data_IF_093944888494
#
_entry.id   IF_093944888494
#
_cell.length_a   1.000
_cell.length_b   1.000
_cell.length_c   1.000
_cell.angle_alpha   90.00
_cell.angle_beta   90.00
_cell.angle_gamma   90.00
#
_symmetry.space_group_name_H-M   'P 1'
#
loop_
_entity.id
_entity.type
_entity.pdbx_description
1 polymer ?
#
# COMPACT_ATOMS: atom_id res chain seq x y z
N UNK A 1 -22.95 -5.07 5.13
CA UNK A 1 -21.94 -5.69 4.47
C UNK A 1 -22.88 -6.30 3.42
N UNK A 2 -22.45 -5.94 2.08
CA UNK A 2 -22.78 -6.87 0.81
C UNK A 2 -21.60 -8.22 0.80
N UNK A 3 -22.81 -9.55 1.16
CA UNK A 3 -22.37 -10.63 1.29
C UNK A 3 -21.25 -11.09 -0.03
N UNK A 4 -20.55 -12.07 -0.01
CA UNK A 4 -19.85 -12.80 -1.18
C UNK A 4 -20.96 -13.99 -1.89
N UNK A 5 -21.71 -13.56 -1.63
CA UNK A 5 -23.03 -14.44 -2.18
C UNK A 5 -23.03 -14.44 -4.32
N UNK A 6 -22.82 -13.61 -4.44
CA UNK A 6 -23.39 -12.83 -6.11
C UNK A 6 -21.52 -12.42 -6.67
N UNK A 7 -20.64 -12.82 -6.33
CA UNK A 7 -19.75 -12.39 -7.16
C UNK A 7 -19.80 -13.77 -8.48
N UNK A 8 -19.69 -13.28 -9.70
CA UNK A 8 -19.39 -14.41 -11.43
C UNK A 8 -18.40 -15.06 -10.39
N UNK A 9 -18.43 -16.18 -10.97
CA UNK A 9 -17.50 -17.45 -10.95
C UNK A 9 -16.83 -17.47 -12.29
N UNK A 10 -15.40 -17.83 -12.27
CA UNK A 10 -14.84 -17.75 -13.89
C UNK A 10 -15.20 -19.66 -14.53
N UNK A 11 -14.75 -20.13 -15.26
CA UNK A 11 -14.69 -21.11 -15.88
C UNK A 11 -14.32 -22.40 -15.42
N UNK A 12 -13.73 -22.17 -14.09
CA UNK A 12 -12.90 -23.27 -13.23
C UNK A 12 -13.71 -23.23 -11.44
N UNK A 13 -15.01 -21.93 -11.07
CA UNK A 13 -15.50 -22.44 -10.07
C UNK A 13 -14.62 -21.56 -9.33
N UNK A 14 -14.00 -20.45 -9.34
CA UNK A 14 -13.33 -20.07 -8.57
C UNK A 14 -14.50 -18.24 -8.50
N UNK A 15 -14.32 -17.44 -7.75
CA UNK A 15 -14.88 -16.31 -7.60
C UNK A 15 -13.74 -15.24 -7.60
N UNK A 16 -14.18 -14.53 -9.12
CA UNK A 16 -13.93 -13.49 -9.96
C UNK A 16 -14.67 -12.05 -9.53
N UNK A 17 -13.16 -11.37 -9.17
CA UNK A 17 -13.14 -10.11 -8.90
C UNK A 17 -13.06 -9.22 -10.07
N UNK A 18 -14.01 -8.43 -10.78
CA UNK A 18 -13.80 -7.54 -12.00
C UNK A 18 -12.86 -6.36 -11.56
N UNK A 19 -12.07 -6.42 -12.29
CA UNK A 19 -11.02 -4.36 -12.00
C UNK A 19 -11.75 -3.48 -12.31
N UNK A 20 -12.88 -3.54 -12.73
CA UNK A 20 -13.79 -2.70 -13.38
C UNK A 20 -14.47 -2.31 -11.90
N UNK A 21 -15.39 -3.03 -11.08
CA UNK A 21 -15.67 -3.04 -9.84
C UNK A 21 -15.13 -2.85 -9.02
N UNK A 22 -13.60 -3.54 -8.79
CA UNK A 22 -12.52 -2.81 -7.87
C UNK A 22 -12.40 -1.68 -7.83
N UNK A 23 -11.91 -0.65 -9.40
CA UNK A 23 -11.95 0.49 -9.31
C UNK A 23 -13.06 1.33 -8.30
N UNK A 24 -14.44 1.00 -9.18
CA UNK A 24 -15.75 1.54 -8.46
C UNK A 24 -15.70 1.48 -7.01
N UNK A 25 -15.21 0.41 -6.38
CA UNK A 25 -15.33 -0.21 -5.18
C UNK A 25 -14.40 1.27 -4.27
N UNK A 26 -13.15 1.26 -4.89
CA UNK A 26 -11.77 2.20 -4.32
C UNK A 26 -12.51 3.44 -4.27
N UNK A 27 -13.54 4.03 -5.48
CA UNK A 27 -13.86 5.32 -5.80
C UNK A 27 -14.86 5.98 -4.46
N UNK A 28 -15.49 4.55 -4.21
CA UNK A 28 -16.38 4.97 -2.55
C UNK A 28 -15.56 4.69 -1.80
N UNK A 29 -14.12 3.99 -1.39
CA UNK A 29 -13.83 3.90 -0.45
C UNK A 29 -13.38 2.37 0.17
N UNK A 30 -14.10 1.68 -0.64
CA UNK A 30 -14.41 0.11 -0.09
C UNK A 30 -12.84 -0.49 -1.00
N UNK A 31 -12.52 -1.26 -0.20
CA UNK A 31 -11.13 -2.15 -0.15
C UNK A 31 -11.39 -3.60 -0.39
N UNK A 32 -10.50 -4.70 -0.69
CA UNK A 32 -10.88 -5.82 -0.86
C UNK A 32 -9.91 -6.72 0.01
N UNK A 33 -10.54 -7.71 0.86
CA UNK A 33 -10.05 -8.58 1.94
C UNK A 33 -10.77 -10.16 1.70
N UNK A 34 -9.61 -11.33 1.77
CA UNK A 34 -10.11 -12.14 2.46
C UNK A 34 -9.53 -12.26 3.79
N UNK A 35 -10.83 -13.62 4.54
CA UNK A 35 -10.17 -13.83 5.68
C UNK A 35 -9.18 -14.62 5.96
N UNK A 36 -8.42 -15.24 5.21
CA UNK A 36 -7.35 -15.92 5.15
C UNK A 36 -6.56 -16.60 3.41
N UNK A 37 -5.41 -16.54 2.98
CA UNK A 37 -4.76 -16.84 1.51
C UNK A 37 -5.37 -18.13 0.82
N UNK A 38 -5.97 -19.09 2.01
CA UNK A 38 -6.42 -20.02 1.21
C UNK A 38 -8.16 -20.37 1.59
N UNK A 39 -8.49 -18.95 2.34
CA UNK A 39 -10.03 -18.73 1.54
C UNK A 39 -10.44 -18.25 -0.08
N UNK A 40 -11.12 -18.67 -0.51
CA UNK A 40 -11.84 -18.31 -1.66
C UNK A 40 -12.40 -17.04 -2.08
N UNK A 41 -13.29 -16.80 -0.75
CA UNK A 41 -14.60 -15.84 -0.67
C UNK A 41 -13.60 -14.17 -0.30
N UNK A 42 -13.86 -13.34 -0.93
CA UNK A 42 -13.55 -12.10 -0.41
C UNK A 42 -14.65 -11.08 -0.15
N UNK A 43 -14.48 -10.10 0.64
CA UNK A 43 -14.94 -9.59 1.33
C UNK A 43 -15.23 -7.54 1.08
N UNK A 44 -16.02 -6.74 1.18
CA UNK A 44 -15.40 -5.22 1.11
C UNK A 44 -15.33 -4.79 2.44
N UNK A 45 -14.37 -3.97 2.53
CA UNK A 45 -14.31 -3.11 3.83
C UNK A 45 -13.95 -2.28 3.53
N UNK A 46 -15.30 -1.40 4.60
CA UNK A 46 -15.64 -0.27 5.09
C UNK A 46 -14.98 0.84 6.65
N UNK A 47 -13.94 0.55 6.82
CA UNK A 47 -13.29 1.01 8.17
C UNK A 47 -14.14 2.32 8.84
N UNK A 48 -14.62 2.42 9.88
CA UNK A 48 -14.86 3.25 10.53
C UNK A 48 -13.91 4.56 10.75
N UNK A 49 -12.75 3.86 10.87
CA UNK A 49 -11.17 4.81 11.46
C UNK A 49 -10.39 4.56 9.80
N UNK A 50 -10.32 5.16 9.26
CA UNK A 50 -9.38 5.16 7.99
C UNK A 50 -7.98 5.41 7.98
N UNK A 51 -6.90 5.07 8.13
CA UNK A 51 -5.61 5.14 8.16
C UNK A 51 -4.92 6.24 6.49
N UNK A 52 -4.66 7.55 6.91
CA UNK A 52 -3.80 8.28 5.80
C UNK A 52 -2.42 8.42 6.33
N UNK A 53 -1.49 8.36 5.08
CA UNK A 53 -0.61 9.31 4.82
C UNK A 53 -0.58 10.92 4.50
N UNK A 54 0.03 11.80 5.06
CA UNK A 54 -0.45 13.14 4.23
C UNK A 54 0.95 13.16 3.51
N UNK A 55 0.57 13.08 2.29
CA UNK A 55 2.07 13.78 1.43
C UNK A 55 2.52 14.92 1.67
N UNK A 56 1.95 15.73 1.76
CA UNK A 56 2.57 17.23 2.60
C UNK A 56 3.08 17.23 4.26
N UNK A 57 3.32 16.15 4.58
CA UNK A 57 3.14 15.95 6.47
C UNK A 57 4.23 15.00 6.10
N UNK A 58 4.51 14.04 5.19
CA UNK A 58 5.35 12.41 5.12
C UNK A 58 6.23 12.78 6.01
N UNK A 59 6.20 12.52 7.11
CA UNK A 59 7.90 12.18 7.84
C UNK A 59 8.93 11.10 7.49
N UNK A 60 10.03 11.37 7.32
CA UNK A 60 11.02 10.32 7.17
C UNK A 60 11.87 10.84 8.36
N UNK A 61 12.24 9.66 9.37
CA UNK A 61 13.08 9.30 10.48
C UNK A 61 14.31 9.74 9.49
N UNK A 62 14.81 10.38 11.07
CA UNK A 62 16.34 11.04 10.20
C UNK A 62 17.57 10.31 9.78
N UNK A 63 18.22 9.02 11.01
CA UNK A 63 18.47 7.67 10.29
C UNK A 63 18.18 7.49 8.88
N UNK A 64 16.26 7.08 9.00
CA UNK A 64 16.42 6.64 7.58
C UNK A 64 16.90 7.43 6.19
N UNK A 65 16.93 8.54 7.01
CA UNK A 65 17.02 9.84 5.89
C UNK A 65 18.38 9.66 5.27
N UNK A 66 19.15 9.59 5.82
CA UNK A 66 20.78 9.00 5.57
C UNK A 66 20.52 7.71 4.57
N UNK A 67 20.20 6.76 5.11
CA UNK A 67 19.82 5.49 4.30
C UNK A 67 19.16 5.42 3.01
N UNK A 68 18.23 6.03 2.47
CA UNK A 68 17.51 6.75 1.73
C UNK A 68 18.24 7.23 0.20
N UNK A 69 19.37 8.30 1.21
CA UNK A 69 20.05 9.11 0.30
C UNK A 69 21.42 8.36 -0.28
N UNK A 70 21.77 7.10 -0.06
CA UNK A 70 22.59 5.68 -0.10
C UNK A 70 22.07 4.83 0.12
N UNK A 71 21.57 4.43 -0.92
CA UNK A 71 20.34 2.94 -0.32
C UNK A 71 21.79 1.82 -0.92
N UNK A 72 21.90 0.65 -0.10
CA UNK A 72 22.10 -0.19 -0.21
C UNK A 72 21.34 -1.32 -1.15
N UNK A 73 20.41 -0.48 -1.97
CA UNK A 73 19.40 -1.20 -2.56
C UNK A 73 19.16 -0.44 -4.12
N UNK A 74 19.27 -1.25 -5.38
CA UNK A 74 18.47 -0.52 -6.47
C UNK A 74 17.08 -0.40 -6.43
N UNK A 75 16.27 0.76 -6.56
CA UNK A 75 14.59 1.08 -5.93
C UNK A 75 14.38 1.39 -7.73
N UNK A 76 13.41 0.01 -8.16
CA UNK A 76 12.77 0.12 -9.91
C UNK A 76 11.46 0.32 -9.13
N UNK A 77 10.25 0.46 -10.32
CA UNK A 77 9.13 0.06 -10.07
C UNK A 77 8.22 -0.50 -11.03
N UNK A 78 7.33 -1.20 -11.31
CA UNK A 78 6.73 -2.10 -12.40
C UNK A 78 7.54 -3.15 -13.07
N UNK A 79 8.84 -3.44 -12.31
CA UNK A 79 9.50 -4.82 -13.01
C UNK A 79 9.34 -5.94 -12.67
N UNK A 80 8.85 -6.35 -11.16
CA UNK A 80 8.24 -7.24 -10.46
C UNK A 80 7.17 -7.19 -9.78
N UNK A 81 6.13 -7.02 -10.62
CA UNK A 81 4.78 -6.93 -9.91
C UNK A 81 4.03 -7.92 -9.25
N UNK A 82 3.81 -9.14 -10.10
CA UNK A 82 2.99 -10.19 -9.42
C UNK A 82 4.39 -10.95 -8.07
N UNK A 83 5.59 -10.84 -8.41
CA UNK A 83 6.66 -11.14 -7.41
C UNK A 83 5.87 -10.52 -6.02
N UNK A 84 6.34 -9.27 -6.15
CA UNK A 84 5.82 -8.12 -5.47
C UNK A 84 4.15 -8.37 -4.38
N UNK A 85 3.47 -8.76 -5.48
CA UNK A 85 2.04 -9.14 -4.62
C UNK A 85 1.90 -10.43 -4.14
N UNK A 86 3.13 -11.39 -4.56
CA UNK A 86 2.89 -12.91 -3.54
C UNK A 86 3.68 -13.01 -3.08
N UNK A 87 5.30 -11.78 -2.64
CA UNK A 87 6.01 -11.90 -1.52
C UNK A 87 4.48 -11.28 -0.59
N UNK A 88 4.19 -9.79 -0.91
CA UNK A 88 2.98 -9.64 0.33
C UNK A 88 1.94 -10.51 0.66
N UNK A 89 1.63 -11.83 -0.12
CA UNK A 89 0.58 -12.43 0.18
C UNK A 89 1.40 -13.47 0.91
N UNK A 90 2.89 -14.07 1.12
CA UNK A 90 3.48 -14.88 1.72
C UNK A 90 3.29 -14.86 3.39
N UNK A 91 3.03 -15.65 3.64
CA UNK A 91 3.38 -15.94 5.32
C UNK A 91 4.49 -15.91 5.82
N UNK A 92 4.96 -15.34 6.53
CA UNK A 92 6.31 -14.83 7.66
C UNK A 92 6.27 -15.27 9.07
N UNK A 93 7.27 -15.32 9.55
CA UNK A 93 7.35 -15.07 11.23
C UNK A 93 6.60 -13.51 12.07
N UNK A 94 5.30 -13.89 12.67
CA UNK A 94 4.83 -13.02 13.05
C UNK A 94 3.68 -12.33 12.47
N UNK A 95 3.66 -12.68 10.78
CA UNK A 95 2.67 -12.76 9.66
C UNK A 95 2.11 -14.17 9.20
N UNK A 96 1.28 -14.89 9.65
CA UNK A 96 1.00 -16.42 9.62
C UNK A 96 -0.06 -16.25 8.88
N UNK A 97 -1.34 -15.75 9.14
CA UNK A 97 -2.34 -15.44 8.45
C UNK A 97 -2.44 -13.86 7.24
N UNK A 98 -2.68 -14.37 6.26
CA UNK A 98 -2.61 -12.82 5.01
C UNK A 98 -4.20 -13.11 4.01
N UNK A 99 -4.71 -11.76 4.41
CA UNK A 99 -5.79 -11.34 3.55
C UNK A 99 -5.60 -11.34 2.08
N UNK A 100 -4.62 -11.85 1.57
CA UNK A 100 -4.34 -11.58 0.47
C UNK A 100 -4.55 -13.27 -0.74
N UNK A 101 -5.53 -13.37 -1.07
CA UNK A 101 -5.87 -14.96 -1.43
C UNK A 101 -5.43 -15.09 -3.19
N UNK A 102 -5.71 -15.99 -3.81
CA UNK A 102 -5.68 -16.12 -5.59
C UNK A 102 -6.58 -15.06 -6.39
N UNK A 103 -8.17 -15.26 -5.51
CA UNK A 103 -8.68 -13.91 -6.42
C UNK A 103 -8.14 -12.40 -6.54
N UNK A 104 -7.96 -12.24 -5.05
CA UNK A 104 -7.10 -10.96 -4.91
C UNK A 104 -6.08 -11.14 -5.84
N UNK A 105 -5.03 -11.34 -6.37
CA UNK A 105 -3.81 -11.75 -6.69
C UNK A 105 -4.37 -11.45 -8.46
N UNK A 106 -5.30 -12.23 -8.41
CA UNK A 106 -5.39 -11.78 -10.15
C UNK A 106 -5.97 -10.72 -10.35
N UNK A 107 -7.10 -10.16 -9.74
CA UNK A 107 -7.77 -8.91 -9.70
C UNK A 107 -6.67 -7.46 -9.80
N UNK A 108 -5.87 -7.81 -9.00
CA UNK A 108 -4.48 -6.75 -9.11
C UNK A 108 -3.45 -7.31 -10.03
N UNK A 109 -3.50 -8.32 -10.54
CA UNK A 109 -2.62 -8.42 -12.20
C UNK A 109 -3.46 -7.48 -13.10
N UNK A 110 -5.06 -7.75 -13.10
CA UNK A 110 -5.66 -7.53 -14.16
C UNK A 110 -5.68 -5.67 -14.20
N UNK A 111 -5.63 -5.47 -12.55
CA UNK A 111 -4.88 -3.62 -12.54
C UNK A 111 -3.87 -3.36 -12.70
N UNK A 112 -2.99 -4.11 -12.63
CA UNK A 112 -1.75 -3.70 -13.82
C UNK A 112 -1.36 -3.58 -14.69
N UNK A 113 -2.05 -4.66 -15.68
CA UNK A 113 -2.39 -4.33 -16.92
C UNK A 113 -3.23 -3.51 -17.58
N UNK A 114 -4.31 -2.67 -16.95
CA UNK A 114 -4.95 -1.72 -17.26
C UNK A 114 -4.22 -0.46 -17.00
N UNK A 115 -2.77 -0.31 -16.17
CA UNK A 115 -2.19 0.28 -15.54
C UNK A 115 -3.17 1.20 -14.53
N UNK A 116 -3.51 0.43 -13.58
CA UNK A 116 -3.82 1.17 -12.31
C UNK A 116 -3.44 1.00 -11.08
N UNK A 117 -2.45 -0.30 -11.54
CA UNK A 117 -1.27 -0.82 -10.08
C UNK A 117 -0.32 -0.72 -9.96
N UNK A 118 0.72 -0.16 -8.97
CA UNK A 118 2.14 0.04 -8.93
C UNK A 118 2.66 -0.73 -7.92
N UNK A 119 4.44 -0.80 -8.27
CA UNK A 119 5.08 -1.53 -7.57
C UNK A 119 6.37 -0.58 -6.93
N UNK A 120 6.70 -0.46 -5.91
CA UNK A 120 8.39 -0.13 -5.64
C UNK A 120 8.91 -1.48 -4.94
N UNK A 121 10.01 -1.44 -5.67
CA UNK A 121 10.85 -2.27 -5.70
C UNK A 121 12.31 -2.05 -5.11
N UNK A 122 12.66 -2.82 -3.65
CA UNK A 122 13.81 -2.74 -3.94
C UNK A 122 14.86 -4.25 -3.76
N UNK A 123 15.88 -4.13 -5.05
CA UNK A 123 16.59 -5.13 -5.24
C UNK A 123 18.23 -5.28 -5.07
N UNK A 124 18.35 -6.08 -4.36
CA UNK A 124 19.73 -6.50 -3.99
C UNK A 124 20.40 -6.98 -4.88
N UNK A 125 21.42 -6.25 -5.90
CA UNK A 125 21.78 -7.45 -7.20
C UNK A 125 20.76 -7.77 -7.75
N UNK A 126 20.06 -9.02 -7.75
CA UNK A 126 19.77 -9.75 -8.79
C UNK A 126 18.16 -10.27 -7.80
N UNK A 127 18.02 -10.21 -6.76
CA UNK A 127 17.00 -9.99 -6.14
C UNK A 127 16.29 -9.45 -5.28
N UNK A 128 15.27 -9.74 -5.50
CA UNK A 128 14.05 -8.64 -4.79
C UNK A 128 14.05 -8.94 -3.29
N UNK A 129 14.10 -7.79 -2.22
CA UNK A 129 14.33 -8.14 -0.98
C UNK A 129 13.68 -6.85 -0.24
N UNK A 130 12.88 -6.34 -0.94
CA UNK A 130 11.43 -5.41 -0.14
C UNK A 130 10.80 -5.05 -0.68
N UNK A 131 9.47 -4.23 -0.63
CA UNK A 131 8.72 -3.94 -1.46
C UNK A 131 7.35 -3.62 -1.54
N UNK A 132 6.18 -2.57 -2.20
CA UNK A 132 5.25 -2.38 -1.75
C UNK A 132 4.16 -2.42 -3.22
N UNK A 133 3.19 -2.52 -3.24
CA UNK A 133 2.09 -2.15 -4.13
C UNK A 133 1.07 -1.38 -3.85
N UNK A 134 0.48 -0.79 -4.95
CA UNK A 134 -1.02 0.00 -4.98
C UNK A 134 -1.80 0.34 -5.81
N UNK A 135 -3.05 0.62 -5.56
CA UNK A 135 -3.52 0.92 -7.01
C UNK A 135 -3.64 2.70 -6.97
N UNK A 136 -3.30 2.94 -8.14
CA UNK A 136 -3.73 4.30 -8.71
C UNK A 136 -4.58 4.84 -9.07
N UNK A 137 -5.55 5.37 -8.65
CA UNK A 137 -7.00 5.99 -9.45
C UNK A 137 -7.21 7.67 -9.60
N UNK A 138 -6.50 8.30 -10.61
CA UNK A 138 -6.63 9.68 -10.25
C UNK A 138 -5.69 10.17 -9.67
N UNK A 139 -6.26 11.58 -8.34
CA UNK A 139 -5.25 12.00 -7.55
C UNK A 139 -5.26 11.13 -5.93
N UNK A 140 -5.62 10.05 -6.57
CA UNK A 140 -5.33 8.65 -4.84
C UNK A 140 -4.40 7.53 -4.95
N UNK A 141 -3.42 7.66 -4.08
CA UNK A 141 -2.83 6.03 -4.65
C UNK A 141 -3.10 5.05 -2.95
N UNK A 142 -3.86 3.98 -3.60
CA UNK A 142 -4.25 3.05 -2.29
C UNK A 142 -2.96 1.54 -1.87
N UNK A 143 -2.60 1.99 -0.88
CA UNK A 143 -1.74 1.45 -0.67
C UNK A 143 -1.90 -0.02 -0.22
N UNK A 144 -1.94 -0.94 -0.51
CA UNK A 144 -2.66 -1.98 -0.78
C UNK A 144 -1.51 -2.59 0.79
N UNK A 145 -0.41 -3.11 0.26
CA UNK A 145 1.08 -4.25 1.44
C UNK A 145 1.92 -4.09 0.99
N UNK A 146 3.23 -4.08 1.49
CA UNK A 146 4.38 -3.74 1.85
C UNK A 146 4.88 -5.47 2.45
N UNK A 147 6.03 -5.59 1.96
CA UNK A 147 7.17 -6.68 2.51
C UNK A 147 8.35 -6.01 2.54
N UNK A 148 9.34 -6.90 3.53
CA UNK A 148 11.16 -6.54 4.00
C UNK A 148 11.69 -7.97 4.13
N UNK A 149 12.54 -8.50 3.42
CA UNK A 149 13.38 -9.39 3.48
C UNK A 149 14.80 -9.13 4.35
N UNK A 150 15.21 -7.62 3.62
CA UNK A 150 16.32 -7.08 4.09
C UNK A 150 16.06 -5.95 4.98
N UNK A 151 17.00 -5.39 5.77
CA UNK A 151 16.76 -4.33 6.50
C UNK A 151 16.57 -2.74 6.19
N UNK A 152 15.68 -2.45 6.49
CA UNK A 152 14.70 -1.31 5.93
C UNK A 152 14.53 -0.84 4.68
N UNK A 153 14.63 -2.30 3.34
CA UNK A 153 13.67 -2.15 2.38
C UNK A 153 12.79 -1.65 1.97
N UNK A 154 11.63 -1.95 2.88
CA UNK A 154 10.59 -1.33 3.02
C UNK A 154 10.25 -0.40 3.39
N UNK A 155 10.67 0.31 4.02
CA UNK A 155 10.72 1.96 4.06
C UNK A 155 11.33 2.44 3.27
N UNK A 156 12.48 2.10 2.78
CA UNK A 156 13.13 2.40 1.63
C UNK A 156 12.23 2.79 0.23
N UNK A 157 11.51 1.67 -0.08
CA UNK A 157 9.90 1.68 -0.91
C UNK A 157 9.25 2.63 -0.58
N UNK A 158 9.04 2.64 0.61
CA UNK A 158 7.58 3.65 1.32
C UNK A 158 8.37 5.40 0.70
N UNK A 159 9.12 5.30 1.21
CA UNK A 159 10.02 6.72 1.25
C UNK A 159 10.03 7.47 -0.61
N UNK A 160 10.54 6.73 -1.30
CA UNK A 160 10.67 6.14 -2.76
C UNK A 160 8.84 6.22 -3.58
N UNK A 161 7.69 5.72 -2.74
CA UNK A 161 6.48 5.48 -2.99
C UNK A 161 5.81 7.50 -2.98
N UNK A 162 6.31 8.00 -1.57
CA UNK A 162 5.54 9.04 -1.06
C UNK A 162 6.33 10.26 -2.23
N UNK A 163 7.53 10.15 -2.41
CA UNK A 163 8.48 10.77 -3.32
C UNK A 163 7.74 10.79 -4.73
N UNK A 164 7.58 9.78 -5.33
CA UNK A 164 6.71 9.74 -6.48
C UNK A 164 5.54 10.19 -6.84
N UNK A 165 4.50 10.10 -5.53
CA UNK A 165 3.55 10.59 -5.31
C UNK A 165 3.14 12.01 -5.25
N UNK A 166 4.29 12.47 -4.48
CA UNK A 166 4.20 14.25 -5.21
C UNK A 166 5.13 14.35 -5.83
N UNK A 167 5.89 13.98 -6.65
CA UNK A 167 6.22 14.51 -7.96
C UNK A 167 4.85 14.41 -9.08
N UNK A 168 4.11 12.98 -8.87
CA UNK A 168 3.09 12.92 -10.16
C UNK A 168 1.90 13.94 -9.73
N UNK A 169 2.01 14.21 -8.64
CA UNK A 169 0.27 15.38 -8.50
C UNK A 169 -0.43 14.68 -7.41
N UNK A 170 -0.53 13.61 -6.66
CA UNK A 170 -1.23 12.99 -6.13
C UNK A 170 -1.62 13.90 -4.73
N UNK A 171 -2.75 13.59 -4.30
CA UNK A 171 -3.66 13.94 -3.02
C UNK A 171 -3.32 13.56 -1.98
N UNK A 172 -3.79 12.16 -2.40
CA UNK A 172 -4.56 11.23 -1.30
C UNK A 172 -3.41 10.07 -1.17
N UNK A 173 -2.46 9.65 -0.33
CA UNK A 173 -2.07 8.39 -0.15
C UNK A 173 -2.98 7.54 1.29
N UNK A 174 -4.03 6.29 0.88
CA UNK A 174 -4.68 5.54 1.66
C UNK A 174 -3.89 4.65 1.89
N UNK A 175 -3.76 4.07 3.05
CA UNK A 175 -3.00 2.98 3.97
C UNK A 175 -3.60 2.25 5.04
N UNK A 176 -5.41 2.37 4.68
CA UNK A 176 -6.40 1.17 5.38
C UNK A 176 -6.77 1.68 6.81
N UNK A 177 -5.78 1.07 7.23
CA UNK A 177 -5.50 0.99 8.51
C UNK A 177 -4.19 1.61 9.37
N UNK A 178 -4.28 1.86 10.47
CA UNK A 178 -3.36 2.50 11.35
C UNK A 178 -2.57 0.88 12.05
N UNK A 179 -1.16 1.40 11.46
CA UNK A 179 -0.39 0.83 12.37
C UNK A 179 1.26 1.49 13.04
N UNK A 180 1.85 0.70 14.04
CA UNK A 180 3.19 1.06 14.26
C UNK A 180 4.17 1.30 13.79
N UNK A 181 3.78 0.78 12.22
CA UNK A 181 4.69 1.12 11.36
C UNK A 181 4.29 2.16 10.79
N UNK A 182 3.21 2.61 10.30
CA UNK A 182 2.92 4.25 9.38
C UNK A 182 2.85 5.23 10.14
N UNK A 183 2.65 4.62 11.46
CA UNK A 183 2.88 5.92 12.65
C UNK A 183 4.22 6.51 12.53
N UNK A 184 5.63 6.25 11.94
CA UNK A 184 6.63 6.54 12.24
C UNK A 184 6.89 7.49 10.95
N UNK A 185 5.90 7.71 9.87
CA UNK A 185 6.25 8.26 8.72
C UNK A 185 5.19 9.49 8.92
N UNK A 186 4.48 9.53 9.80
CA UNK A 186 3.13 10.56 9.79
C UNK A 186 2.12 10.09 9.98
N UNK A 187 1.20 8.55 9.36
CA UNK A 187 0.28 8.76 9.39
C UNK A 187 -0.45 9.12 10.48
N UNK A 188 -1.49 8.84 9.91
CA UNK A 188 -2.82 9.87 10.57
C UNK A 188 -4.38 9.11 10.79
N UNK A 189 -5.12 8.49 11.99
CA UNK A 189 -6.44 8.17 11.37
C UNK A 189 -7.65 9.18 11.14
N UNK A 190 -8.41 8.95 10.48
CA UNK A 190 -9.59 9.93 9.55
C UNK A 190 -10.86 8.99 10.31
N UNK A 191 -11.82 9.68 10.36
CA UNK A 191 -13.41 8.87 10.28
C UNK A 191 -13.96 8.91 8.72
N UNK A 192 -14.04 7.73 8.53
CA UNK A 192 -14.79 7.72 7.29
C UNK A 192 -15.38 8.36 6.37
N UNK A 193 -16.06 9.57 6.79
CA UNK A 193 -16.71 10.47 6.53
C UNK A 193 -15.94 11.75 6.43
N UNK A 194 -15.07 11.98 7.04
CA UNK A 194 -13.44 12.95 6.65
C UNK A 194 -12.71 12.43 5.33
N UNK A 195 -12.66 11.45 5.83
CA UNK A 195 -11.63 10.23 4.55
C UNK A 195 -12.51 10.12 3.38
N UNK A 196 -13.55 10.18 3.08
CA UNK A 196 -14.78 10.08 1.70
C UNK A 196 -14.61 11.47 1.64
N UNK A 197 -14.98 12.74 2.17
CA UNK A 197 -14.57 14.21 1.69
C UNK A 197 -13.25 14.61 0.85
N UNK A 198 -12.00 13.54 1.68
CA UNK A 198 -10.80 13.89 0.87
C UNK A 198 -10.43 13.18 -0.62
N UNK A 199 -11.71 11.58 -0.31
CA UNK A 199 -11.08 10.95 -1.77
C UNK A 199 -12.17 11.64 -2.89
N UNK A 200 -13.36 12.15 -2.36
CA UNK A 200 -13.71 12.68 -3.22
C UNK A 200 -13.33 14.14 -4.47
N UNK A 201 -12.39 14.68 -3.40
CA UNK A 201 -11.70 15.67 -3.43
C UNK A 201 -10.26 15.24 -4.84
N UNK A 202 -9.70 14.54 -4.42
CA UNK A 202 -8.83 13.40 -4.88
C UNK A 202 -8.82 13.25 -6.25
N UNK A 203 -9.76 12.40 -6.28
CA UNK A 203 -10.23 11.47 -7.27
C UNK A 203 -10.66 13.18 -8.46
N UNK A 204 -10.84 14.19 -8.58
CA UNK A 204 -10.97 15.01 -9.20
C UNK A 204 -9.79 15.72 -9.47
N UNK A 205 -8.90 15.19 -9.53
CA UNK A 205 -7.12 15.75 -10.10
C UNK A 205 -6.83 14.61 -10.64
N UNK A 206 -6.05 14.54 -11.84
CA UNK A 206 -5.99 13.77 -12.51
C UNK A 206 -3.98 13.37 -11.99
N UNK A 207 -3.72 12.86 -11.52
CA UNK A 207 -1.96 12.60 -11.22
C UNK A 207 -1.80 11.19 -11.72
N UNK A 208 -0.63 11.18 -12.17
CA UNK A 208 0.49 10.14 -13.15
C UNK A 208 1.48 9.81 -12.28
N UNK A 209 1.55 8.34 -12.03
CA UNK A 209 2.50 7.79 -11.69
C UNK A 209 4.03 7.75 -11.94
N UNK A 210 5.05 8.33 -11.41
CA UNK A 210 6.24 8.45 -12.33
C UNK A 210 7.07 7.08 -11.95
N UNK A 211 7.04 6.62 -12.87
CA UNK A 211 8.05 5.25 -12.68
C UNK A 211 9.25 5.21 -12.30
N UNK A 212 9.89 6.26 -13.16
CA UNK A 212 11.66 6.72 -12.75
C UNK A 212 11.81 7.69 -11.85
N UNK A 213 12.64 8.05 -11.23
CA UNK A 213 12.95 8.97 -9.94
C UNK A 213 14.33 9.02 -9.76
N UNK A 214 14.70 10.34 -10.31
CA UNK A 214 16.12 10.82 -10.36
C UNK A 214 16.51 10.81 -8.30
N UNK A 215 17.92 10.81 -8.33
CA UNK A 215 18.61 11.04 -7.25
C UNK A 215 18.13 12.62 -7.08
N UNK A 216 18.00 13.32 -7.60
CA UNK A 216 17.55 14.71 -7.90
C UNK A 216 16.63 14.74 -6.84
N UNK A 217 15.47 13.84 -7.75
CA UNK A 217 14.24 14.66 -7.14
C UNK A 217 14.00 14.29 -5.86
N UNK A 218 14.54 12.54 -5.45
CA UNK A 218 14.75 12.41 -3.81
C UNK A 218 14.99 13.04 -3.33
N UNK A 219 16.19 13.99 -3.65
CA UNK A 219 16.43 15.02 -2.93
C UNK A 219 16.32 16.19 -2.35
N UNK A 220 15.23 16.65 -3.26
CA UNK A 220 14.57 17.43 -3.22
C UNK A 220 13.78 16.93 -2.41
N UNK A 221 13.05 16.05 -3.07
CA UNK A 221 11.85 15.82 -1.46
C UNK A 221 12.05 15.50 0.00
N UNK A 222 13.21 15.09 0.40
CA UNK A 222 13.52 14.92 1.46
C UNK A 222 14.30 16.26 2.40
N UNK A 223 14.54 16.79 1.07
CA UNK A 223 15.18 18.64 2.08
C UNK A 223 13.30 19.28 1.89
N UNK A 224 12.66 19.15 0.97
CA UNK A 224 11.35 20.17 1.20
C UNK A 224 10.88 19.84 2.57
N UNK A 225 10.52 21.48 3.49
CA UNK A 225 10.47 20.72 5.12
C UNK A 225 8.94 21.51 4.87
N UNK A 226 8.10 20.46 4.97
CA UNK A 226 6.50 21.07 5.45
C UNK A 226 6.39 22.07 5.62
N UNK A 227 5.81 23.03 4.88
CA UNK A 227 5.87 24.23 5.09
C UNK A 227 4.26 24.19 4.85
N UNK A 228 3.60 24.23 5.67
CA UNK A 228 1.89 24.87 6.03
C UNK A 228 2.12 24.04 7.66
N UNK A 229 0.69 25.03 8.35
CA UNK A 229 0.45 24.99 9.93
C UNK A 229 -0.51 24.59 10.07
N UNK A 230 -0.26 24.25 11.55
CA UNK A 230 -0.86 24.19 12.63
C UNK A 230 -2.77 24.12 12.38
N UNK A 231 -2.80 22.71 12.55
CA UNK A 231 -4.60 22.75 13.70
C UNK A 231 -4.46 21.26 14.22
N UNK A 232 -4.41 20.96 15.73
CA UNK A 232 -4.43 19.71 16.49
C UNK A 232 -6.03 19.80 16.72
N UNK A 233 -6.41 18.26 16.89
CA UNK A 233 -7.36 18.08 18.24
C UNK A 233 -7.07 16.25 17.72
N UNK A 234 -6.48 16.10 19.14
CA UNK A 234 -5.83 14.76 19.16
C UNK A 234 -7.21 14.15 20.52
N UNK A 235 -7.89 13.23 20.18
CA UNK A 235 -8.37 11.79 20.85
C UNK A 235 -8.37 10.64 20.73
N UNK A 236 -7.48 9.88 21.50
CA UNK A 236 -7.38 8.71 21.45
C UNK A 236 -8.26 7.73 22.09
N UNK A 237 -8.30 7.01 21.28
CA UNK A 237 -9.43 5.39 22.22
C UNK A 237 -8.68 4.46 21.27
N UNK A 238 -9.01 2.96 22.06
CA UNK A 238 -8.13 1.77 22.05
C UNK A 238 -8.44 1.35 20.38
N UNK A 239 -8.01 0.75 19.93
CA UNK A 239 -7.98 -0.43 18.78
C UNK A 239 -8.07 -1.69 19.54
N UNK A 240 -8.90 -2.59 18.94
CA UNK A 240 -9.39 -3.81 19.51
C UNK A 240 -9.40 -4.59 17.76
N UNK A 241 -8.56 -5.95 18.34
CA UNK A 241 -8.71 -7.24 17.14
C UNK A 241 -7.57 -7.25 16.28
N UNK A 242 -6.56 -8.29 15.83
CA UNK A 242 -5.90 -8.91 15.30
C UNK A 242 -4.89 -8.03 14.45
N UNK A 243 -3.92 -7.54 14.96
CA UNK A 243 -2.71 -7.05 14.08
C UNK A 243 -1.77 -7.71 13.27
N UNK A 244 -1.95 -9.05 13.34
CA UNK A 244 -1.59 -9.98 12.16
C UNK A 244 -2.03 -9.78 10.24
N UNK A 245 -3.22 -9.45 10.72
CA UNK A 245 -3.84 -9.70 8.83
C UNK A 245 -4.08 -8.17 8.98
N UNK A 246 -3.00 -7.00 9.59
CA UNK A 246 -3.68 -5.85 8.50
C UNK A 246 -2.40 -5.59 6.97
N UNK A 247 -3.03 -4.67 6.17
CA UNK A 247 -2.38 -4.12 5.50
C UNK A 247 -1.13 -3.53 5.73
N UNK A 248 0.06 -3.09 5.26
CA UNK A 248 1.05 -2.88 5.42
C UNK A 248 2.17 -3.36 6.68
N UNK A 249 1.73 -4.61 7.60
CA UNK A 249 2.22 -5.13 7.88
C UNK A 249 3.17 -5.56 7.38
N UNK A 250 4.97 -5.97 8.17
CA UNK A 250 6.23 -6.83 7.69
C UNK A 250 6.45 -7.92 8.14
N UNK A 251 5.90 -7.73 9.60
CA UNK A 251 6.74 -8.72 9.98
C UNK A 251 8.00 -8.52 10.65
N UNK A 252 8.28 -9.09 11.66
CA UNK A 252 9.67 -9.08 11.88
C UNK A 252 10.93 -10.53 11.88
N UNK A 253 10.76 -11.05 11.13
CA UNK A 253 11.69 -12.53 10.03
C UNK A 253 11.45 -12.60 8.60
N UNK A 254 12.57 -13.29 8.67
CA UNK A 254 13.06 -13.73 7.15
C UNK A 254 12.06 -14.60 6.50
N UNK A 255 11.65 -14.66 5.27
CA UNK A 255 10.75 -15.60 4.94
C UNK A 255 11.42 -16.58 4.14
N UNK A 256 11.44 -18.31 4.87
CA UNK A 256 11.63 -19.22 4.18
C UNK A 256 10.72 -19.78 3.13
N UNK A 257 11.51 -19.72 1.93
CA UNK A 257 10.98 -20.42 0.99
C UNK A 257 11.55 -22.02 0.73
N UNK A 258 10.29 -22.93 1.03
CA UNK A 258 10.80 -24.10 0.91
C UNK A 258 11.12 -24.90 -0.46
N UNK A 259 12.55 -25.23 -0.49
CA UNK A 259 12.51 -25.09 -1.87
C UNK A 259 12.39 -26.96 -1.93
N UNK A 260 11.02 -27.38 -3.08
CA UNK A 260 10.79 -28.36 -3.78
C UNK A 260 11.40 -28.64 -5.00
#
# INVERSE_FOLDING_TARGET
MLSSEHLPEDVFGAPVIHPELAIQAYTIGLFPMADDRDDKNVHWVDPIERGILPLDEFHVPKRLKRTVLRPPYEVKSNTAVEQVIRYCAASAVGREDTWINEPIIEMYLNLFDMGHLHTVECWLDDRLVGGLYGVAIEGVFFGESMFSLERDASKIALVSLAARLRIGGFQLLDCQFMNRHLEQFGAKPLHRVAFRKLLDKATQVTAAFPEELSDREMRQFLQSRSQTSKTGCSIALSAGEDANIQPWNTGSGSVSFGTS
#
